data_IF_114347656211
#
_entry.id   IF_114347656211
#
_cell.length_a   1.000
_cell.length_b   1.000
_cell.length_c   1.000
_cell.angle_alpha   90.00
_cell.angle_beta   90.00
_cell.angle_gamma   90.00
#
_symmetry.space_group_name_H-M   'P 1'
#
loop_
_entity.id
_entity.type
_entity.pdbx_description
1 polymer ?
#
# COMPACT_ATOMS: atom_id res chain seq x y z
N UNK A 1 -8.10 -8.98 -4.81
CA UNK A 1 -6.43 -9.45 -5.05
C UNK A 1 -6.30 -10.06 -3.96
N UNK A 2 -5.49 -11.62 -4.49
CA UNK A 2 -5.44 -12.33 -3.56
C UNK A 2 -4.20 -12.08 -2.41
N UNK A 3 -3.89 -12.41 -1.40
CA UNK A 3 -3.04 -12.06 -0.46
C UNK A 3 -1.72 -13.09 -1.14
N UNK A 4 -1.86 -13.45 -1.90
CA UNK A 4 -0.44 -14.14 -2.40
C UNK A 4 0.15 -12.90 -3.09
N UNK A 5 -0.45 -12.48 -4.36
CA UNK A 5 -0.09 -11.79 -5.18
C UNK A 5 0.04 -10.34 -4.75
N UNK A 6 -0.47 -10.17 -3.47
CA UNK A 6 0.39 -8.62 -2.35
C UNK A 6 1.56 -8.85 -1.94
N UNK A 7 1.91 -10.21 -1.45
CA UNK A 7 2.89 -10.70 -0.80
C UNK A 7 4.66 -10.35 -1.95
N UNK A 8 3.87 -10.89 -3.27
CA UNK A 8 4.93 -11.15 -4.35
C UNK A 8 5.12 -9.52 -4.80
N UNK A 9 4.23 -8.58 -4.72
CA UNK A 9 4.61 -7.49 -4.87
C UNK A 9 5.24 -6.68 -4.40
N UNK A 10 5.28 -6.83 -2.79
CA UNK A 10 5.58 -6.20 -1.81
C UNK A 10 6.76 -6.88 -1.81
N UNK A 11 7.47 -8.05 -1.92
CA UNK A 11 9.04 -8.14 -1.90
C UNK A 11 9.69 -7.55 -3.17
N UNK A 12 9.08 -7.75 -4.58
CA UNK A 12 9.26 -6.95 -5.96
C UNK A 12 9.61 -5.63 -5.44
N UNK A 13 8.44 -4.81 -4.66
CA UNK A 13 8.91 -3.40 -4.55
C UNK A 13 10.12 -3.42 -3.69
N UNK A 14 9.97 -3.80 -2.58
CA UNK A 14 11.43 -3.70 -2.00
C UNK A 14 12.65 -4.40 -2.05
N UNK A 15 12.92 -5.00 -3.14
CA UNK A 15 13.55 -5.23 -3.79
C UNK A 15 14.19 -4.13 -5.03
N UNK A 16 13.12 -3.50 -5.35
CA UNK A 16 13.22 -2.00 -6.27
C UNK A 16 14.05 -1.05 -5.15
N UNK A 17 13.34 -0.76 -4.31
CA UNK A 17 13.53 0.01 -3.22
C UNK A 17 15.22 -0.20 -2.47
N UNK A 18 15.19 -1.02 -2.46
CA UNK A 18 16.73 -1.71 -1.59
C UNK A 18 17.99 -1.32 -2.82
N UNK A 19 17.68 -1.43 -4.27
CA UNK A 19 18.32 -1.06 -5.01
C UNK A 19 18.59 0.18 -5.55
N UNK A 20 17.51 0.61 -5.15
CA UNK A 20 17.58 2.61 -4.72
C UNK A 20 18.50 3.34 -3.56
N UNK A 21 19.32 2.25 -2.85
CA UNK A 21 19.19 2.64 -1.51
C UNK A 21 18.52 4.20 -0.37
N UNK A 22 17.19 3.41 -0.86
CA UNK A 22 15.97 4.12 -0.02
C UNK A 22 14.93 3.52 0.80
N UNK A 23 14.57 4.44 1.90
CA UNK A 23 13.44 3.82 2.81
C UNK A 23 12.10 4.13 2.62
N UNK A 24 11.00 3.48 2.52
CA UNK A 24 9.95 4.49 2.42
C UNK A 24 8.72 3.65 3.48
N UNK A 25 7.71 4.51 3.73
CA UNK A 25 6.64 3.68 4.19
C UNK A 25 5.50 3.95 3.62
N UNK A 26 4.99 2.75 3.14
CA UNK A 26 3.73 2.89 2.29
C UNK A 26 2.35 2.72 2.67
N UNK A 27 1.72 3.38 2.90
CA UNK A 27 0.15 3.69 3.23
C UNK A 27 -0.89 2.40 2.57
N UNK A 28 -1.65 2.14 3.32
CA UNK A 28 -2.36 1.08 2.76
C UNK A 28 -3.43 1.08 3.63
N UNK A 29 -5.06 0.42 2.92
CA UNK A 29 -5.96 0.99 3.40
C UNK A 29 -6.20 -0.24 3.95
N UNK A 30 -7.23 -0.96 4.90
CA UNK A 30 -7.84 -1.65 5.64
C UNK A 30 -7.89 -3.14 5.00
N UNK A 31 -8.37 -2.99 3.52
CA UNK A 31 -8.99 -4.19 3.13
C UNK A 31 -8.40 -5.76 3.76
N UNK A 32 -9.34 -6.53 3.56
CA UNK A 32 -9.40 -7.93 4.42
C UNK A 32 -7.75 -8.68 3.66
N UNK A 33 -8.10 -8.26 2.14
CA UNK A 33 -6.94 -8.86 1.43
C UNK A 33 -5.50 -8.70 1.87
N UNK A 34 -5.02 -7.65 2.15
CA UNK A 34 -3.80 -7.46 2.59
C UNK A 34 -3.24 -8.10 3.97
N UNK A 35 -4.35 -9.21 4.41
CA UNK A 35 -3.67 -10.13 5.72
C UNK A 35 -3.76 -8.74 6.92
N UNK A 36 -3.52 -9.23 8.12
CA UNK A 36 -3.28 -8.55 9.83
C UNK A 36 -1.54 -8.20 9.58
N UNK A 37 -1.13 -7.42 10.42
CA UNK A 37 0.05 -6.62 10.44
C UNK A 37 1.09 -7.84 11.27
N UNK A 38 0.30 -8.65 11.34
CA UNK A 38 0.87 -9.88 11.94
C UNK A 38 1.23 -10.91 11.01
N UNK A 39 0.60 -10.71 10.31
CA UNK A 39 0.66 -12.34 9.33
C UNK A 39 1.69 -11.93 7.89
N UNK A 40 2.29 -10.41 7.91
CA UNK A 40 3.19 -9.73 6.90
C UNK A 40 4.60 -9.88 7.46
N UNK A 41 5.45 -10.90 6.68
CA UNK A 41 7.06 -10.99 6.37
C UNK A 41 7.58 -8.94 6.78
N UNK A 42 8.58 -9.23 7.90
CA UNK A 42 9.12 -7.88 7.73
C UNK A 42 9.89 -7.59 7.15
N UNK A 43 10.04 -6.20 5.77
CA UNK A 43 11.15 -5.63 4.68
C UNK A 43 11.86 -5.01 5.28
N UNK A 44 13.22 -4.88 4.70
CA UNK A 44 14.56 -4.00 4.95
C UNK A 44 13.87 -2.43 4.55
N UNK A 45 13.28 -2.32 3.83
CA UNK A 45 13.35 -0.99 2.95
C UNK A 45 12.45 -0.36 2.83
N UNK A 46 10.62 -0.96 3.07
CA UNK A 46 9.79 -0.58 3.08
C UNK A 46 9.10 -0.89 5.02
N UNK A 47 8.10 0.35 5.04
CA UNK A 47 7.45 0.06 6.38
C UNK A 47 6.09 0.31 6.05
N UNK A 48 4.90 -0.90 6.42
CA UNK A 48 3.72 -0.59 6.49
C UNK A 48 2.82 -0.28 7.38
N UNK A 49 2.12 1.15 6.96
CA UNK A 49 1.42 1.65 7.79
C UNK A 49 -0.09 1.80 7.10
N UNK A 50 -1.20 0.73 7.77
CA UNK A 50 -2.57 0.48 8.31
C UNK A 50 -2.92 1.88 8.25
N UNK A 51 -3.75 2.32 8.01
CA UNK A 51 -5.07 3.66 7.69
C UNK A 51 -6.16 2.98 8.79
N UNK A 52 -6.88 4.16 9.81
CA UNK A 52 -7.60 3.77 10.41
C UNK A 52 -8.95 3.05 9.46
N UNK A 53 -9.67 2.54 10.41
CA UNK A 53 -10.75 2.36 9.39
C UNK A 53 -11.56 3.62 9.66
N UNK A 54 -12.61 3.72 8.25
CA UNK A 54 -13.72 4.85 7.74
C UNK A 54 -12.81 6.04 7.37
N UNK A 55 -11.31 6.38 7.15
CA UNK A 55 -10.66 7.16 7.22
C UNK A 55 -10.50 7.48 5.31
N UNK A 56 -11.04 6.58 4.61
CA UNK A 56 -10.30 6.25 3.05
C UNK A 56 -10.75 7.68 2.29
N UNK A 57 -12.01 8.29 2.87
CA UNK A 57 -12.50 9.25 2.24
C UNK A 57 -12.09 10.71 2.42
N UNK A 58 -10.69 10.74 3.30
CA UNK A 58 -10.57 12.12 3.69
C UNK A 58 -8.67 11.80 3.63
N UNK A 59 -8.34 10.90 3.71
CA UNK A 59 -7.02 10.78 4.19
C UNK A 59 -6.23 10.01 2.83
N UNK A 60 -6.95 8.89 1.86
CA UNK A 60 -6.24 8.49 0.86
C UNK A 60 -6.55 8.83 -0.44
N UNK A 61 -5.40 9.38 -0.86
CA UNK A 61 -4.76 10.80 -1.90
C UNK A 61 -5.23 9.87 -3.36
N UNK A 62 -5.71 8.55 -3.24
CA UNK A 62 -5.87 8.07 -4.84
C UNK A 62 -7.51 7.94 -4.69
N UNK A 63 -8.21 8.12 -3.88
CA UNK A 63 -9.82 8.42 -3.81
C UNK A 63 -10.32 9.45 -3.63
N UNK A 64 -9.74 10.23 -3.38
CA UNK A 64 -10.21 11.49 -3.51
C UNK A 64 -9.47 12.48 -3.80
N UNK A 65 -8.23 12.06 -4.88
CA UNK A 65 -7.98 13.13 -5.50
C UNK A 65 -7.53 12.41 -7.28
N UNK A 66 -7.01 11.29 -6.90
CA UNK A 66 -6.40 10.69 -8.33
C UNK A 66 -7.43 9.99 -9.30
N UNK A 67 -8.64 8.89 -8.62
CA UNK A 67 -9.74 8.39 -9.37
C UNK A 67 -10.63 9.55 -9.49
N UNK A 68 -11.16 10.49 -8.65
CA UNK A 68 -11.42 11.97 -9.32
C UNK A 68 -11.68 12.37 -10.14
N UNK A 69 -9.95 12.33 -10.75
CA UNK A 69 -9.20 13.14 -11.55
C UNK A 69 -9.41 12.59 -12.93
N UNK A 70 -9.48 10.99 -12.72
CA UNK A 70 -9.77 10.65 -13.61
C UNK A 70 -11.28 10.42 -14.22
N UNK A 71 -12.14 10.34 -13.10
CA UNK A 71 -13.35 10.09 -13.67
C UNK A 71 -14.11 11.15 -14.29
N UNK A 72 -13.71 12.62 -13.82
CA UNK A 72 -13.92 13.84 -14.49
C UNK A 72 -13.80 13.75 -15.48
N UNK A 73 -12.76 12.97 -16.41
CA UNK A 73 -11.98 13.11 -17.97
C UNK A 73 -12.91 12.00 -18.70
N UNK A 74 -14.06 11.36 -18.40
CA UNK A 74 -14.85 10.42 -18.31
C UNK A 74 -16.65 10.31 -18.23
#
# INVERSE_FOLDING_TARGET
MQQSIWLDYLKNLNSLICTQGKNILLLVDNAPTYGKEDDIPSFSNIELCYLPSNTITHLQPLDTKIINSFKAKY
#
